data_IF_821323064237
#
_entry.id   IF_821323064237
#
_cell.length_a   1.000
_cell.length_b   1.000
_cell.length_c   1.000
_cell.angle_alpha   90.00
_cell.angle_beta   90.00
_cell.angle_gamma   90.00
#
_symmetry.space_group_name_H-M   'P 1'
#
loop_
_entity.id
_entity.type
_entity.pdbx_description
1 polymer ?
#
# COMPACT_ATOMS: atom_id res chain seq x y z
N UNK A 1 9.81 12.94 -17.38
CA UNK A 1 9.90 11.67 -16.99
C UNK A 1 8.90 10.65 -17.35
N UNK A 2 9.75 9.87 -18.04
CA UNK A 2 8.50 8.49 -18.42
C UNK A 2 7.32 8.20 -17.03
N UNK A 3 6.10 7.39 -17.24
CA UNK A 3 5.68 6.93 -16.81
C UNK A 3 5.54 5.44 -16.65
N UNK A 4 5.28 4.74 -15.14
CA UNK A 4 5.04 3.70 -15.40
C UNK A 4 3.60 2.79 -15.74
N UNK A 5 3.38 1.57 -16.47
CA UNK A 5 2.29 0.77 -16.32
C UNK A 5 2.51 -0.26 -15.32
N UNK A 6 1.97 -1.06 -14.19
CA UNK A 6 1.93 -2.08 -13.76
C UNK A 6 0.84 -2.57 -14.09
N UNK A 7 0.39 -4.11 -13.99
CA UNK A 7 -0.33 -5.10 -14.11
C UNK A 7 -0.17 -6.18 -13.43
N UNK A 8 -0.93 -6.91 -12.63
CA UNK A 8 -0.93 -8.19 -11.69
C UNK A 8 -1.92 -8.99 -12.39
N UNK A 9 -2.00 -10.08 -11.98
CA UNK A 9 -2.89 -11.25 -12.53
C UNK A 9 -2.87 -12.27 -11.43
N UNK A 10 -3.76 -12.50 -10.73
CA UNK A 10 -4.12 -13.61 -9.39
C UNK A 10 -3.04 -14.98 -9.51
N UNK A 11 -2.23 -15.27 -9.15
CA UNK A 11 -1.37 -16.34 -9.27
C UNK A 11 -0.28 -16.67 -10.39
N UNK A 12 -0.36 -15.13 -10.70
CA UNK A 12 1.23 -14.94 -11.84
C UNK A 12 2.33 -13.90 -11.44
N UNK A 13 1.34 -13.09 -10.83
CA UNK A 13 2.45 -12.00 -10.10
C UNK A 13 2.23 -10.23 -10.68
N UNK A 14 3.29 -9.65 -10.33
CA UNK A 14 2.94 -8.36 -10.44
C UNK A 14 4.11 -8.27 -11.27
N UNK A 15 3.65 -7.13 -12.83
CA UNK A 15 5.06 -6.63 -13.27
C UNK A 15 4.58 -5.69 -13.37
N UNK A 16 6.07 -4.48 -14.11
CA UNK A 16 6.10 -3.70 -14.27
C UNK A 16 6.66 -3.00 -15.51
N UNK A 17 6.62 -2.31 -16.67
CA UNK A 17 6.77 -1.63 -17.92
C UNK A 17 6.64 -0.09 -17.59
N UNK A 18 7.78 0.85 -18.79
CA UNK A 18 7.90 2.11 -18.93
C UNK A 18 7.00 2.25 -19.85
N UNK A 19 6.25 3.50 -19.46
CA UNK A 19 5.44 4.05 -20.63
C UNK A 19 5.92 4.14 -21.98
N UNK A 20 5.66 3.70 -22.89
CA UNK A 20 6.59 4.19 -24.25
C UNK A 20 6.43 5.73 -24.63
N UNK A 21 7.48 6.00 -24.80
CA UNK A 21 7.19 7.66 -25.87
C UNK A 21 6.15 7.50 -27.51
N UNK A 22 5.54 8.31 -27.44
CA UNK A 22 4.59 8.66 -29.07
C UNK A 22 5.41 8.16 -30.03
N UNK A 23 6.67 7.87 -30.40
CA UNK A 23 7.49 7.71 -31.23
C UNK A 23 8.84 6.40 -31.48
N UNK A 24 8.96 5.54 -29.65
CA UNK A 24 9.49 4.22 -29.50
C UNK A 24 8.79 3.26 -29.93
N UNK A 25 9.01 2.84 -30.70
CA UNK A 25 8.77 1.05 -31.32
C UNK A 25 9.34 0.40 -29.77
N UNK A 26 8.17 -0.30 -29.12
CA UNK A 26 8.37 -1.41 -27.77
C UNK A 26 8.65 -2.48 -28.13
N UNK A 27 10.17 -3.30 -27.97
CA UNK A 27 10.45 -4.90 -27.96
C UNK A 27 9.00 -5.25 -27.09
N UNK A 28 8.18 -5.90 -27.59
CA UNK A 28 7.33 -6.59 -26.70
C UNK A 28 8.17 -7.87 -25.34
N UNK A 29 9.31 -8.14 -25.74
CA UNK A 29 10.16 -9.02 -24.85
C UNK A 29 10.92 -8.08 -23.95
N UNK A 30 11.40 -7.49 -24.04
CA UNK A 30 12.15 -6.38 -23.32
C UNK A 30 11.20 -5.23 -22.34
N UNK A 31 10.20 -5.09 -22.41
CA UNK A 31 9.25 -4.49 -22.01
C UNK A 31 9.06 -4.33 -20.19
N UNK A 32 8.74 -6.06 -20.02
CA UNK A 32 8.05 -6.12 -18.72
C UNK A 32 8.97 -6.72 -17.52
N UNK A 33 9.30 -6.06 -16.39
CA UNK A 33 9.64 -6.89 -15.11
C UNK A 33 9.09 -6.88 -14.23
N UNK A 34 9.34 -8.23 -13.93
CA UNK A 34 8.37 -8.92 -13.20
C UNK A 34 9.02 -8.06 -11.28
N UNK A 35 7.53 -7.47 -10.55
CA UNK A 35 7.79 -7.10 -9.54
C UNK A 35 8.01 -7.85 -8.11
N UNK A 36 9.06 -7.76 -7.64
CA UNK A 36 8.47 -8.02 -5.58
C UNK A 36 8.76 -6.80 -5.08
N UNK A 37 8.22 -7.31 -3.58
CA UNK A 37 8.41 -6.40 -2.53
C UNK A 37 10.05 -6.92 -2.04
N UNK A 38 10.39 -5.76 -0.80
CA UNK A 38 11.50 -5.83 -0.13
C UNK A 38 12.11 -7.09 0.80
N UNK A 39 12.98 -7.05 1.23
CA UNK A 39 13.23 -8.69 2.09
C UNK A 39 13.80 -7.73 3.56
N UNK A 40 13.03 -6.57 3.80
CA UNK A 40 13.62 -6.05 5.35
C UNK A 40 12.64 -6.86 6.13
N UNK A 41 12.85 -7.01 7.41
CA UNK A 41 11.84 -8.11 8.28
C UNK A 41 12.34 -7.31 9.78
N UNK A 42 13.06 -6.49 9.93
CA UNK A 42 13.09 -5.59 11.27
C UNK A 42 12.53 -3.75 10.97
N UNK A 43 11.41 -3.59 11.35
CA UNK A 43 10.78 -2.08 11.85
C UNK A 43 11.86 -1.35 11.51
N UNK A 44 13.08 -0.97 12.11
CA UNK A 44 13.81 -0.12 12.07
C UNK A 44 14.80 0.05 10.53
N UNK A 45 14.82 -1.10 9.81
CA UNK A 45 15.32 -1.07 8.29
C UNK A 45 14.55 -0.54 7.43
N UNK A 46 13.34 -0.89 8.07
CA UNK A 46 11.83 -0.74 6.64
C UNK A 46 11.68 1.09 6.58
N UNK A 47 11.48 0.87 5.15
CA UNK A 47 10.77 2.15 4.62
C UNK A 47 9.12 2.40 4.47
N UNK A 48 8.85 3.52 4.94
CA UNK A 48 7.50 3.80 5.26
C UNK A 48 6.90 4.74 4.35
N UNK A 49 5.57 4.60 3.45
CA UNK A 49 5.18 5.69 3.04
C UNK A 49 3.46 5.66 3.37
N UNK A 50 3.09 7.40 3.33
CA UNK A 50 1.67 7.29 4.02
C UNK A 50 1.44 8.37 3.25
N UNK A 51 -0.22 8.68 3.26
CA UNK A 51 -0.99 9.85 2.56
C UNK A 51 -0.30 10.94 2.85
N UNK A 52 -0.24 11.67 1.87
CA UNK A 52 0.12 13.29 2.19
C UNK A 52 -0.90 13.97 3.30
N UNK A 53 -2.36 13.48 3.20
CA UNK A 53 -3.27 14.13 4.54
C UNK A 53 -3.40 13.39 5.68
N UNK A 54 -2.24 12.59 5.76
CA UNK A 54 -1.48 12.29 6.97
C UNK A 54 -0.12 12.85 7.83
N UNK A 55 -0.19 12.77 8.62
CA UNK A 55 1.49 13.22 9.12
C UNK A 55 1.81 11.66 9.98
N UNK A 56 3.04 11.45 10.15
CA UNK A 56 3.64 10.33 10.97
C UNK A 56 3.10 9.88 12.10
N UNK A 57 2.90 11.48 12.94
CA UNK A 57 2.62 11.60 14.57
C UNK A 57 1.35 11.76 14.56
N UNK A 58 0.31 11.42 14.13
CA UNK A 58 -1.10 11.10 13.97
C UNK A 58 -0.94 9.44 13.94
N UNK A 59 -0.42 8.79 13.88
CA UNK A 59 -0.55 7.41 13.57
C UNK A 59 0.06 6.71 15.09
N UNK A 60 -0.80 5.37 15.72
CA UNK A 60 0.05 5.04 16.35
C UNK A 60 0.94 4.60 16.76
N UNK A 61 1.77 4.12 15.52
CA UNK A 61 3.36 3.56 14.99
C UNK A 61 4.31 5.17 15.34
N UNK A 62 4.03 5.71 15.53
CA UNK A 62 4.91 7.33 16.49
C UNK A 62 5.55 6.99 17.33
N UNK A 63 4.58 6.26 18.22
CA UNK A 63 5.40 6.22 19.75
C UNK A 63 5.86 5.24 20.28
N UNK A 64 6.22 3.86 18.94
CA UNK A 64 6.71 3.28 18.90
C UNK A 64 8.18 3.30 18.25
N UNK A 65 8.07 3.93 17.12
CA UNK A 65 8.99 4.27 16.34
C UNK A 65 9.40 5.63 16.02
N UNK A 66 10.23 6.96 16.19
CA UNK A 66 10.84 8.12 15.71
C UNK A 66 11.00 8.33 14.79
N UNK A 67 11.12 9.05 13.37
CA UNK A 67 11.52 9.47 12.36
C UNK A 67 13.07 10.39 13.06
N UNK A 68 12.83 10.99 13.79
CA UNK A 68 13.85 12.12 14.28
C UNK A 68 15.74 11.30 14.99
N UNK A 69 15.51 10.06 14.92
CA UNK A 69 16.52 9.10 15.50
C UNK A 69 16.95 8.91 14.58
N UNK A 70 16.85 8.30 13.59
CA UNK A 70 17.18 7.00 12.09
C UNK A 70 16.68 5.69 12.45
N UNK A 71 15.39 5.64 13.24
CA UNK A 71 15.00 4.31 13.18
C UNK A 71 13.41 3.63 11.69
N UNK A 72 13.08 5.24 11.62
CA UNK A 72 12.53 4.67 10.35
C UNK A 72 12.72 6.13 9.00
N UNK A 73 12.58 5.39 7.44
CA UNK A 73 12.55 6.16 6.83
C UNK A 73 11.45 6.65 5.68
N UNK A 74 11.07 7.94 6.36
CA UNK A 74 9.26 7.80 5.60
C UNK A 74 10.01 8.34 4.26
N UNK A 75 9.10 7.56 2.94
CA UNK A 75 9.33 7.94 1.69
C UNK A 75 7.78 8.74 1.06
N UNK A 76 8.21 10.24 0.29
CA UNK A 76 7.37 10.69 -0.17
C UNK A 76 6.98 10.39 -1.73
N UNK A 77 6.08 10.22 -1.93
CA UNK A 77 4.66 9.78 -3.36
C UNK A 77 4.55 10.95 -3.60
N UNK A 78 4.87 11.82 -4.61
CA UNK A 78 4.78 12.76 -5.43
C UNK A 78 3.15 12.66 -6.21
N UNK A 79 2.51 11.62 -5.98
CA UNK A 79 1.30 11.08 -6.92
C UNK A 79 -0.26 10.26 -5.88
N UNK A 80 -0.96 10.27 -6.53
CA UNK A 80 -2.47 9.45 -5.96
C UNK A 80 -2.04 8.26 -4.85
N UNK A 81 -2.94 8.17 -3.82
CA UNK A 81 -2.76 6.71 -3.25
C UNK A 81 -2.21 5.53 -3.82
N UNK A 82 -2.73 5.48 -4.81
CA UNK A 82 -2.24 3.67 -5.97
C UNK A 82 -0.94 3.87 -5.70
N UNK A 83 0.30 5.08 -6.00
CA UNK A 83 1.51 5.08 -6.13
C UNK A 83 2.17 4.37 -4.89
N UNK A 84 1.63 4.79 -3.54
CA UNK A 84 2.30 4.11 -2.23
C UNK A 84 1.91 2.74 -2.53
N UNK A 85 1.01 1.93 -3.03
CA UNK A 85 0.92 0.54 -3.29
C UNK A 85 2.10 -0.02 -4.44
N UNK A 86 2.01 0.65 -5.31
CA UNK A 86 2.95 0.44 -5.95
C UNK A 86 4.69 0.29 -5.97
N UNK A 87 4.72 1.63 -4.59
CA UNK A 87 5.98 1.54 -3.95
C UNK A 87 6.31 0.22 -3.56
N UNK A 88 5.29 -0.61 -2.39
CA UNK A 88 5.53 -1.46 -1.84
C UNK A 88 6.13 -2.77 -2.68
N UNK A 89 5.12 -2.68 -3.93
CA UNK A 89 4.54 -3.97 -4.36
C UNK A 89 6.47 -3.90 -5.77
N UNK A 90 6.85 -2.89 -5.77
CA UNK A 90 8.17 -3.25 -6.65
C UNK A 90 9.68 -2.67 -5.40
N UNK A 91 9.08 -2.72 -4.07
CA UNK A 91 10.06 -3.36 -3.20
C UNK A 91 11.10 -1.71 -3.12
N UNK A 92 10.23 -0.74 -3.48
CA UNK A 92 10.78 0.40 -2.95
C UNK A 92 10.37 1.13 -1.62
N UNK A 93 9.37 0.36 -1.31
CA UNK A 93 9.02 0.77 0.20
C UNK A 93 8.73 -0.30 0.86
N UNK A 94 9.00 -0.33 2.15
CA UNK A 94 8.70 -1.89 2.69
C UNK A 94 6.69 -2.03 3.68
N UNK A 95 6.38 -0.48 3.97
CA UNK A 95 5.24 -0.30 4.44
C UNK A 95 4.78 0.71 4.12
N UNK A 96 3.19 0.59 3.99
CA UNK A 96 2.08 1.88 3.37
C UNK A 96 1.59 1.61 4.54
N UNK A 97 0.99 2.59 5.19
CA UNK A 97 0.02 3.00 6.49
C UNK A 97 -0.99 3.95 5.82
N UNK A 98 -2.34 3.41 5.85
CA UNK A 98 -3.22 4.32 5.20
C UNK A 98 -4.23 4.40 6.67
N UNK A 99 -4.39 5.61 7.77
CA UNK A 99 -5.63 5.81 8.31
C UNK A 99 -7.23 6.29 7.48
N UNK A 100 -8.15 5.91 8.44
CA UNK A 100 -9.36 5.79 8.20
C UNK A 100 -9.85 6.94 9.08
N UNK A 101 -10.30 7.91 8.88
CA UNK A 101 -10.78 9.37 9.33
C UNK A 101 -12.00 9.03 9.73
N UNK A 102 -12.59 8.85 11.01
CA UNK A 102 -14.19 9.42 11.51
C UNK A 102 -14.23 10.60 12.17
N UNK A 103 -15.06 11.38 11.79
CA UNK A 103 -15.48 12.59 12.31
C UNK A 103 -16.14 12.78 13.47
N UNK A 104 -16.15 13.77 14.43
CA UNK A 104 -16.78 13.67 15.57
C UNK A 104 -18.09 13.14 15.60
N UNK A 105 -18.62 13.35 14.60
CA UNK A 105 -20.06 12.69 14.59
C UNK A 105 -20.32 11.10 14.31
N UNK A 106 -19.09 10.37 13.81
CA UNK A 106 -18.76 9.19 13.40
C UNK A 106 -18.97 8.90 12.15
N UNK A 107 -19.07 10.31 11.35
CA UNK A 107 -19.04 10.04 9.89
C UNK A 107 -17.60 9.99 9.37
N UNK A 108 -17.71 9.66 8.23
CA UNK A 108 -16.25 8.92 7.79
C UNK A 108 -15.80 10.43 7.22
N UNK A 109 -14.85 10.74 7.06
CA UNK A 109 -14.02 12.69 6.47
C UNK A 109 -13.14 11.81 5.59
N UNK A 110 -12.86 11.33 5.10
CA UNK A 110 -12.01 10.93 3.85
C UNK A 110 -12.50 10.00 2.89
N UNK A 111 -13.50 9.84 1.95
CA UNK A 111 -14.05 9.42 0.81
C UNK A 111 -13.07 8.27 0.26
N UNK A 112 -11.67 7.95 0.85
CA UNK A 112 -10.93 6.50 0.59
C UNK A 112 -11.23 5.52 0.44
N UNK A 113 -12.92 5.15 0.67
CA UNK A 113 -13.33 3.98 0.68
C UNK A 113 -13.48 3.13 -1.03
N UNK A 114 -13.70 3.95 -1.69
CA UNK A 114 -14.35 2.93 -2.79
C UNK A 114 -13.00 1.85 -3.23
N UNK A 115 -13.97 1.01 -3.57
CA UNK A 115 -13.31 -0.27 -4.38
C UNK A 115 -11.65 -0.12 -5.49
N UNK A 116 -12.02 0.78 -5.89
CA UNK A 116 -11.19 1.52 -7.05
C UNK A 116 -10.20 1.99 -6.80
N UNK A 117 -9.97 3.33 -5.60
CA UNK A 117 -8.82 3.76 -5.01
C UNK A 117 -8.07 2.57 -4.40
N UNK A 118 -8.01 1.61 -4.14
CA UNK A 118 -7.17 0.55 -3.40
C UNK A 118 -7.52 -0.77 -4.45
N UNK A 119 -8.13 -1.58 -4.99
CA UNK A 119 -8.29 -2.50 -5.10
C UNK A 119 -6.95 -2.77 -6.31
N UNK A 120 -6.48 -2.30 -7.43
CA UNK A 120 -5.45 -2.41 -8.00
C UNK A 120 -4.64 -2.39 -7.36
N UNK A 121 -3.96 -1.56 -5.95
CA UNK A 121 -2.69 -1.27 -5.22
C UNK A 121 -2.78 -2.70 -4.59
N UNK A 122 -4.25 -3.20 -3.74
CA UNK A 122 -4.01 -4.49 -3.32
C UNK A 122 -3.39 -5.60 -3.89
N UNK A 123 -4.26 -6.52 -5.41
CA UNK A 123 -4.17 -6.96 -5.95
C UNK A 123 -2.29 -7.04 -6.02
N UNK A 124 -2.17 -6.25 -6.91
CA UNK A 124 -0.31 -5.82 -7.16
C UNK A 124 0.56 -5.67 -5.80
N UNK A 125 0.47 -5.74 -4.84
CA UNK A 125 0.95 -6.20 -4.01
C UNK A 125 1.02 -7.28 -3.41
N UNK A 126 -0.17 -8.27 -3.59
CA UNK A 126 0.02 -9.22 -3.11
C UNK A 126 0.40 -10.27 -3.85
N UNK A 127 0.15 -9.84 -5.47
CA UNK A 127 0.92 -10.43 -6.15
C UNK A 127 2.57 -10.40 -6.58
N UNK A 128 3.08 -9.48 -5.75
CA UNK A 128 4.12 -8.85 -5.90
C UNK A 128 4.87 -9.92 -4.22
N UNK A 129 3.91 -10.39 -3.84
CA UNK A 129 4.49 -11.39 -2.48
C UNK A 129 4.28 -10.48 -1.04
N UNK A 130 3.59 -9.21 -1.09
CA UNK A 130 3.33 -8.36 0.08
C UNK A 130 2.14 -8.78 0.74
N UNK A 131 1.80 -8.38 1.99
CA UNK A 131 0.80 -8.74 2.82
C UNK A 131 -0.35 -7.49 2.34
N UNK A 132 -1.28 -7.35 2.96
CA UNK A 132 -2.73 -6.49 2.91
C UNK A 132 -3.77 -6.63 4.58
N UNK A 133 -3.68 -6.15 5.03
CA UNK A 133 -4.61 -6.39 5.83
C UNK A 133 -5.43 -5.17 6.04
N UNK A 134 -6.92 -5.24 7.41
CA UNK A 134 -6.91 -3.92 8.02
C UNK A 134 -5.86 -3.81 9.18
N UNK A 135 -6.03 -3.01 10.44
CA UNK A 135 -4.82 -2.39 11.05
C UNK A 135 -4.99 -3.62 12.30
N UNK A 136 -6.36 -4.61 12.14
CA UNK A 136 -6.29 -5.63 13.44
C UNK A 136 -5.71 -6.92 12.14
N UNK A 137 -5.23 -6.71 11.22
CA UNK A 137 -4.92 -8.15 10.46
C UNK A 137 -5.61 -8.48 10.21
N UNK A 138 -7.16 -8.30 9.49
CA UNK A 138 -8.46 -8.74 8.67
C UNK A 138 -7.97 -8.54 7.84
N UNK A 139 -8.78 -9.58 6.51
CA UNK A 139 -8.52 -9.32 5.44
C UNK A 139 -9.47 -8.46 4.46
N UNK A 140 -8.28 -7.60 3.82
CA UNK A 140 -9.72 -6.17 3.14
C UNK A 140 -10.01 -7.07 2.05
N UNK A 141 -11.33 -7.08 2.44
CA UNK A 141 -12.19 -7.82 1.26
C UNK A 141 -12.46 -6.90 -0.07
N UNK A 142 -12.37 -7.26 -1.35
CA UNK A 142 -12.76 -6.66 -2.40
C UNK A 142 -14.20 -7.16 -3.02
N UNK A 143 -14.71 -7.86 -2.62
CA UNK A 143 -15.86 -8.28 -2.84
C UNK A 143 -16.52 -7.18 -2.06
N UNK A 144 -17.55 -6.40 -3.23
CA UNK A 144 -19.05 -6.27 -2.48
C UNK A 144 -20.05 -7.09 -2.00
N UNK A 145 -20.94 -6.35 -0.77
CA UNK A 145 -21.74 -7.30 -0.83
C UNK A 145 -22.73 -7.47 -2.12
N UNK A 146 -22.81 -8.41 -2.94
CA UNK A 146 -23.66 -8.63 -4.21
C UNK A 146 -24.82 -7.73 -4.02
N UNK A 147 -26.04 -8.09 -3.04
CA UNK A 147 -27.19 -8.10 -3.09
C UNK A 147 -27.37 -6.29 -2.76
N UNK A 148 -26.23 -5.60 -2.43
CA UNK A 148 -25.87 -3.94 -2.49
C UNK A 148 -25.85 -2.96 -3.01
N UNK A 149 -24.45 -4.03 -4.12
CA UNK A 149 -23.72 -3.65 -5.02
C UNK A 149 -22.61 -2.16 -4.01
N UNK A 150 -22.39 -2.55 -2.86
CA UNK A 150 -21.54 -1.72 -2.17
C UNK A 150 -20.12 -2.11 -2.57
N UNK A 151 -19.50 -0.46 -3.27
CA UNK A 151 -18.26 -0.56 -3.42
C UNK A 151 -17.23 0.33 -2.95
N UNK A 152 -17.91 -0.04 -1.09
CA UNK A 152 -16.85 0.81 -0.35
C UNK A 152 -16.04 -0.41 1.07
N UNK A 153 -14.89 -0.01 0.71
CA UNK A 153 -14.52 -0.85 1.71
C UNK A 153 -14.43 -0.32 3.53
N UNK A 154 -14.40 -1.22 4.58
CA UNK A 154 -14.85 -1.15 5.68
C UNK A 154 -13.26 -1.49 6.42
N UNK A 155 -12.00 -1.46 6.03
CA UNK A 155 -11.36 -1.81 6.99
C UNK A 155 -11.29 -1.42 8.89
N UNK A 156 -10.74 -1.83 9.70
CA UNK A 156 -11.03 -1.31 11.08
C UNK A 156 -9.48 -0.29 10.90
N UNK A 157 -9.70 0.72 11.20
CA UNK A 157 -8.57 1.83 11.37
C UNK A 157 -7.98 2.03 10.70
N UNK A 158 -7.88 1.45 9.06
CA UNK A 158 -7.17 2.22 8.48
C UNK A 158 -7.06 0.86 7.31
N UNK A 159 -5.59 0.68 6.29
CA UNK A 159 -5.49 -0.26 5.47
C UNK A 159 -3.84 0.00 5.60
N UNK A 160 -3.34 -1.71 5.62
CA UNK A 160 -1.53 -1.66 6.11
C UNK A 160 -1.09 -2.39 4.84
N UNK A 161 -0.43 -2.36 4.61
CA UNK A 161 -0.19 -2.87 3.86
C UNK A 161 1.56 -2.88 3.78
N UNK A 162 2.32 -4.52 3.67
CA UNK A 162 3.42 -4.43 3.72
C UNK A 162 4.54 -5.48 2.69
N UNK A 163 5.89 -5.33 2.94
CA UNK A 163 6.21 -6.58 2.17
C UNK A 163 6.37 -8.51 2.53
N UNK A 164 6.11 -8.12 3.54
CA UNK A 164 5.39 -9.85 4.36
C UNK A 164 5.51 -9.65 5.55
N UNK A 165 4.95 -11.84 5.64
CA UNK A 165 4.45 -11.43 6.91
C UNK A 165 5.02 -11.04 8.67
N UNK A 166 6.65 -11.41 8.52
CA UNK A 166 7.04 -11.25 9.54
C UNK A 166 7.09 -9.74 9.81
N UNK A 167 7.38 -8.48 9.06
CA UNK A 167 7.12 -6.95 9.37
C UNK A 167 5.44 -7.22 9.56
N UNK A 168 4.38 -7.41 8.95
CA UNK A 168 3.35 -7.10 8.93
C UNK A 168 2.98 -7.15 10.41
N UNK A 169 2.82 -8.45 10.58
CA UNK A 169 2.45 -8.53 12.20
C UNK A 169 3.20 -8.28 13.29
N UNK A 170 4.27 -7.35 13.12
CA UNK A 170 4.90 -6.58 14.25
C UNK A 170 4.09 -4.76 13.60
N UNK A 171 3.83 -4.96 12.84
CA UNK A 171 3.29 -3.84 12.34
C UNK A 171 1.74 -3.76 13.17
N UNK A 172 0.98 -4.87 13.04
CA UNK A 172 -0.33 -4.89 13.23
C UNK A 172 -0.42 -4.80 14.84
N UNK A 173 0.66 -5.51 15.70
CA UNK A 173 0.96 -5.66 17.18
C UNK A 173 1.03 -4.07 17.25
N UNK A 174 1.61 -3.18 16.44
CA UNK A 174 1.86 -1.92 17.11
C UNK A 174 0.81 -1.01 16.93
N UNK A 175 -0.03 -1.05 16.03
CA UNK A 175 -1.30 -0.47 15.14
C UNK A 175 -2.34 -1.04 16.59
N UNK A 176 -2.39 -1.64 16.76
CA UNK A 176 -3.43 -2.62 18.11
C UNK A 176 -3.09 -2.02 19.61
N UNK A 177 -2.17 -2.19 19.67
CA UNK A 177 -1.34 -1.20 21.31
C UNK A 177 -1.46 0.06 21.33
#
# INVERSE_FOLDING_TARGET
>A
RRGIIMIAHVGCGTWRSKLPERSESINPHEAWMRCSVDKFSEPHEASFCIPDSQSWESLPLSKQHSIRGKQIVLLRACCGSLCKYLMVACGRASVFVLRTKYGNDGVFVLDMRKVWDHGVGLICVREAGGKVSDWKGGEVELSGDEVVGRRELHPWGGILVSNGTILHDRMVEALCS
#
